data_IF_327416297721
#
_entry.id   IF_327416297721
#
_cell.length_a   1.000
_cell.length_b   1.000
_cell.length_c   1.000
_cell.angle_alpha   90.00
_cell.angle_beta   90.00
_cell.angle_gamma   90.00
#
_symmetry.space_group_name_H-M   'P 1'
#
loop_
_entity.id
_entity.type
_entity.pdbx_description
1 polymer ?
#
# COMPACT_ATOMS: atom_id res chain seq x y z
N UNK A 1 -4.79 12.61 -32.86
CA UNK A 1 -4.47 13.83 -31.83
C UNK A 1 -4.92 14.35 -30.79
N UNK A 2 -4.92 13.61 -29.60
CA UNK A 2 -5.72 13.56 -28.53
C UNK A 2 -4.13 14.38 -27.10
N UNK A 3 -3.83 15.82 -27.42
CA UNK A 3 -3.44 16.08 -26.18
C UNK A 3 -4.81 16.12 -25.10
N UNK A 4 -5.18 15.13 -24.02
CA UNK A 4 -5.39 15.19 -23.07
C UNK A 4 -4.68 15.80 -21.70
N UNK A 5 -4.67 17.39 -21.56
CA UNK A 5 -4.05 17.95 -20.25
C UNK A 5 -4.27 17.87 -19.24
N UNK A 6 -4.04 16.74 -18.29
CA UNK A 6 -4.54 16.15 -16.59
C UNK A 6 -3.86 17.65 -16.23
N UNK A 7 -4.83 18.53 -15.78
CA UNK A 7 -4.93 19.18 -14.45
C UNK A 7 -6.15 19.15 -14.05
N UNK A 8 -5.65 18.96 -12.25
CA UNK A 8 -6.18 19.12 -11.05
C UNK A 8 -6.38 20.11 -10.53
N UNK A 9 -6.82 20.92 -10.63
CA UNK A 9 -7.34 22.00 -10.12
C UNK A 9 -7.65 21.91 -8.65
N UNK A 10 -6.14 22.71 -7.89
CA UNK A 10 -5.82 23.42 -6.57
C UNK A 10 -7.55 23.77 -6.28
N UNK A 11 -8.26 23.29 -5.55
CA UNK A 11 -9.13 24.58 -4.91
C UNK A 11 -8.91 24.41 -3.07
N UNK A 12 -8.27 25.99 -2.67
CA UNK A 12 -7.72 25.94 -1.79
C UNK A 12 -9.33 26.60 -1.27
N UNK A 13 -10.12 25.83 -0.20
CA UNK A 13 -11.24 26.78 0.30
C UNK A 13 -10.85 27.36 1.87
N UNK A 14 -10.98 28.86 1.83
CA UNK A 14 -11.04 29.69 2.82
C UNK A 14 -12.34 30.00 3.32
N UNK A 15 -13.25 29.16 3.11
CA UNK A 15 -14.39 29.91 3.45
C UNK A 15 -15.33 28.82 4.36
N UNK A 16 -15.19 28.55 5.26
CA UNK A 16 -15.73 27.72 6.64
C UNK A 16 -15.41 27.65 8.11
N UNK A 17 -14.25 27.96 7.84
CA UNK A 17 -13.37 27.42 9.30
C UNK A 17 -13.93 28.57 10.71
N UNK A 18 -14.40 29.36 10.58
CA UNK A 18 -14.63 30.36 11.53
C UNK A 18 -16.15 30.23 11.83
N UNK A 19 -16.71 29.07 11.44
CA UNK A 19 -18.04 28.91 12.34
C UNK A 19 -19.00 27.89 13.47
N UNK A 20 -17.95 26.95 12.83
CA UNK A 20 -17.92 25.37 13.96
C UNK A 20 -16.92 25.17 15.03
N UNK A 21 -16.00 25.77 14.89
CA UNK A 21 -14.79 25.47 16.23
C UNK A 21 -15.46 26.24 17.58
N UNK A 22 -16.64 25.35 18.25
CA UNK A 22 -16.32 25.94 19.53
C UNK A 22 -16.87 24.21 19.71
N UNK A 23 -15.81 23.65 20.79
CA UNK A 23 -15.70 22.53 21.12
C UNK A 23 -14.65 21.12 20.93
N UNK A 24 -13.51 21.97 20.40
CA UNK A 24 -12.39 20.20 20.16
C UNK A 24 -11.19 21.05 20.26
N UNK A 25 -10.07 20.69 21.33
CA UNK A 25 -9.28 21.62 21.89
C UNK A 25 -8.02 20.72 20.46
N UNK A 26 -8.18 21.90 19.40
CA UNK A 26 -6.85 21.62 18.37
C UNK A 26 -5.93 21.70 19.20
N UNK A 27 -4.93 19.93 19.26
CA UNK A 27 -3.56 20.29 19.51
C UNK A 27 -2.36 20.87 18.79
N UNK A 28 -1.38 21.51 18.94
CA UNK A 28 -1.03 22.97 18.79
C UNK A 28 -0.44 22.43 17.44
N UNK A 29 -0.36 22.79 16.35
CA UNK A 29 0.82 22.22 15.07
C UNK A 29 1.94 22.68 15.50
N UNK A 30 2.56 21.22 14.99
CA UNK A 30 3.75 21.30 15.86
C UNK A 30 4.43 22.29 14.15
N UNK A 31 5.41 23.02 14.95
CA UNK A 31 6.00 24.33 14.38
C UNK A 31 7.13 23.48 13.09
N UNK A 32 7.07 23.56 11.93
CA UNK A 32 7.34 23.02 10.35
C UNK A 32 8.77 23.41 10.85
N UNK A 33 10.16 22.38 10.94
CA UNK A 33 10.90 22.53 10.89
C UNK A 33 11.71 22.10 9.71
N UNK A 34 11.99 23.15 8.58
CA UNK A 34 12.81 22.60 7.66
C UNK A 34 13.94 21.90 7.81
N UNK A 35 14.66 20.91 7.14
CA UNK A 35 15.76 20.30 7.36
C UNK A 35 17.01 21.45 7.03
N UNK A 36 18.18 21.88 8.09
CA UNK A 36 18.86 22.94 8.17
C UNK A 36 19.76 22.64 6.93
N UNK A 37 20.53 23.30 6.40
CA UNK A 37 22.32 22.84 5.68
C UNK A 37 23.02 22.30 6.70
N UNK A 38 23.05 22.80 7.85
CA UNK A 38 23.80 21.81 8.57
C UNK A 38 23.50 19.65 8.58
N UNK A 39 22.51 19.44 8.87
CA UNK A 39 21.84 18.44 8.82
C UNK A 39 21.97 17.87 7.23
N UNK A 40 21.50 18.40 6.32
CA UNK A 40 22.04 18.20 5.30
C UNK A 40 23.35 17.48 4.81
N UNK A 41 24.03 18.71 5.63
CA UNK A 41 25.39 17.91 5.62
C UNK A 41 25.96 16.71 6.12
N UNK A 42 25.45 16.89 6.91
CA UNK A 42 25.42 15.62 8.04
C UNK A 42 24.88 14.71 7.73
N UNK A 43 23.55 14.48 6.84
CA UNK A 43 23.08 13.19 6.12
C UNK A 43 23.60 13.08 5.02
N UNK A 44 24.01 13.46 4.02
CA UNK A 44 25.34 13.54 3.11
C UNK A 44 26.72 12.57 3.70
N UNK A 45 26.86 13.00 4.58
CA UNK A 45 28.00 11.94 5.21
C UNK A 45 27.97 11.05 6.20
N UNK A 46 26.68 10.74 6.54
CA UNK A 46 26.27 9.09 7.03
C UNK A 46 25.99 8.55 5.92
N UNK A 47 25.15 8.54 4.77
CA UNK A 47 25.33 8.00 3.52
C UNK A 47 27.08 7.99 2.69
N UNK A 48 28.14 8.95 2.75
CA UNK A 48 29.33 8.14 2.13
C UNK A 48 29.98 7.36 3.81
N UNK A 49 29.78 7.38 4.95
CA UNK A 49 29.94 6.68 5.50
C UNK A 49 29.57 5.02 5.51
N UNK A 50 27.98 4.92 4.49
CA UNK A 50 27.62 3.93 4.51
C UNK A 50 28.02 3.63 3.20
N UNK A 51 28.19 3.89 2.16
CA UNK A 51 29.07 3.81 1.17
C UNK A 51 30.37 3.27 1.05
N UNK A 52 31.07 4.08 2.31
CA UNK A 52 32.37 3.68 2.12
C UNK A 52 32.35 2.32 3.55
N UNK A 53 31.32 1.94 3.56
CA UNK A 53 31.60 0.04 4.46
C UNK A 53 31.94 0.77 5.56
N UNK A 54 31.70 2.17 6.22
CA UNK A 54 32.11 2.15 7.68
C UNK A 54 30.98 2.16 8.48
N UNK A 55 29.67 2.50 8.03
CA UNK A 55 28.39 2.11 8.59
C UNK A 55 27.74 0.76 7.97
N UNK A 56 26.82 -0.17 8.57
CA UNK A 56 25.99 -0.58 7.86
C UNK A 56 24.87 0.21 7.36
N UNK A 57 24.56 -0.34 6.18
CA UNK A 57 22.66 0.17 5.45
C UNK A 57 21.71 0.07 6.53
N UNK A 58 21.60 -0.88 7.17
CA UNK A 58 20.55 -0.89 8.01
C UNK A 58 20.91 0.54 9.58
N UNK A 59 21.53 0.92 9.37
CA UNK A 59 21.87 1.59 10.86
C UNK A 59 21.62 2.82 10.38
N UNK A 60 21.22 3.36 8.86
CA UNK A 60 21.03 4.52 8.13
C UNK A 60 19.61 5.32 8.72
N UNK A 61 18.84 4.43 9.04
CA UNK A 61 17.63 4.69 9.44
C UNK A 61 17.75 5.56 10.89
N UNK A 62 18.47 5.08 12.04
CA UNK A 62 18.45 5.46 12.86
C UNK A 62 19.76 6.58 13.17
N UNK A 63 20.71 6.24 11.96
CA UNK A 63 21.82 8.17 12.08
C UNK A 63 20.29 9.27 11.62
N UNK A 64 19.65 9.15 10.52
CA UNK A 64 19.23 10.15 9.86
C UNK A 64 17.91 10.75 11.61
N UNK A 65 17.56 9.68 12.19
CA UNK A 65 16.90 9.91 13.68
C UNK A 65 17.71 11.33 14.58
N UNK A 66 18.93 10.51 14.45
CA UNK A 66 19.53 11.32 15.21
C UNK A 66 20.13 12.74 15.08
N UNK A 67 20.52 12.54 13.60
CA UNK A 67 20.37 13.93 12.89
C UNK A 67 19.53 14.88 13.29
N UNK A 68 18.56 14.33 12.84
CA UNK A 68 17.08 14.95 12.48
C UNK A 68 16.27 15.38 14.00
N UNK A 69 16.87 14.59 14.91
CA UNK A 69 16.60 15.14 16.50
C UNK A 69 15.55 14.20 16.83
N UNK A 70 14.22 13.43 15.83
CA UNK A 70 12.83 13.18 16.21
C UNK A 70 12.94 11.81 15.53
N UNK A 71 12.19 10.71 15.93
CA UNK A 71 12.12 9.42 16.00
C UNK A 71 11.20 9.41 14.33
N UNK A 72 11.76 8.75 13.43
CA UNK A 72 10.92 8.71 12.07
C UNK A 72 9.21 8.32 11.45
N UNK A 73 9.02 7.92 13.13
CA UNK A 73 7.11 8.27 12.93
C UNK A 73 7.02 9.63 13.05
N UNK A 74 7.57 10.93 13.64
CA UNK A 74 6.80 12.25 13.69
C UNK A 74 7.61 12.69 12.32
N UNK A 75 8.53 12.10 11.44
CA UNK A 75 8.74 12.81 10.22
C UNK A 75 7.40 13.16 9.21
N UNK A 76 7.31 14.74 9.36
CA UNK A 76 6.51 15.07 8.18
C UNK A 76 6.35 15.02 7.01
N UNK A 77 5.16 15.36 6.19
CA UNK A 77 5.64 15.25 4.69
C UNK A 77 6.54 15.96 4.46
N UNK A 78 6.73 17.15 4.59
CA UNK A 78 7.51 18.75 3.75
C UNK A 78 9.29 18.02 4.17
N UNK A 79 9.51 17.50 4.95
CA UNK A 79 10.47 16.84 5.29
C UNK A 79 10.74 15.62 5.10
N UNK A 80 10.31 14.66 4.69
CA UNK A 80 10.18 13.35 3.91
C UNK A 80 10.55 13.94 2.60
N UNK A 81 9.65 14.71 1.69
CA UNK A 81 10.21 15.31 0.44
C UNK A 81 11.48 15.43 0.05
N UNK A 82 11.81 16.16 0.91
CA UNK A 82 13.18 17.00 1.11
C UNK A 82 14.24 15.90 1.21
N UNK A 83 14.20 14.47 2.00
CA UNK A 83 14.81 13.42 2.60
C UNK A 83 14.82 13.03 1.26
N UNK A 84 13.46 12.75 0.31
CA UNK A 84 13.43 11.98 -0.85
C UNK A 84 14.44 12.48 -2.20
N UNK A 85 14.35 13.63 -2.18
CA UNK A 85 15.32 14.39 -3.15
C UNK A 85 16.39 14.25 -2.92
N UNK A 86 16.75 14.61 -1.90
CA UNK A 86 18.41 14.42 -1.78
C UNK A 86 18.95 12.80 -2.11
N UNK A 87 18.00 11.87 -1.61
CA UNK A 87 18.65 10.53 -1.58
C UNK A 87 17.95 10.20 -3.52
N UNK A 88 17.10 10.82 -3.75
CA UNK A 88 16.49 10.93 -5.66
C UNK A 88 18.22 11.58 -6.40
N UNK A 89 18.75 12.34 -5.54
CA UNK A 89 19.71 13.05 -6.53
C UNK A 89 21.57 12.34 -6.78
N UNK A 90 21.33 11.49 -5.54
CA UNK A 90 22.45 10.70 -5.31
C UNK A 90 22.07 9.29 -5.85
N UNK A 91 21.03 8.55 -6.40
CA UNK A 91 21.09 7.80 -7.22
C UNK A 91 21.94 6.80 -7.68
N UNK A 92 23.46 7.28 -8.21
CA UNK A 92 24.18 7.03 -8.86
C UNK A 92 25.01 6.45 -7.82
N UNK A 93 25.46 6.74 -7.02
CA UNK A 93 26.14 5.73 -5.77
C UNK A 93 25.26 5.00 -4.72
N UNK A 94 24.16 5.26 -4.76
CA UNK A 94 23.18 4.01 -4.39
C UNK A 94 23.09 3.02 -5.32
N UNK A 95 23.44 2.97 -6.50
CA UNK A 95 23.36 1.60 -7.78
C UNK A 95 24.82 0.88 -7.56
N UNK A 96 26.04 1.67 -7.14
CA UNK A 96 27.02 0.85 -6.80
C UNK A 96 27.30 -0.52 -6.45
N UNK A 97 25.67 -1.04 -5.70
CA UNK A 97 26.07 -2.09 -4.88
C UNK A 97 25.07 -3.00 -4.73
N UNK A 98 24.38 -3.97 -4.66
CA UNK A 98 22.94 -4.63 -4.34
C UNK A 98 22.71 -3.97 -2.80
N UNK A 99 23.27 -3.75 -1.71
CA UNK A 99 23.03 -3.25 -0.35
C UNK A 99 22.80 -2.20 -0.15
N UNK A 100 23.27 -1.21 -1.42
CA UNK A 100 22.64 0.45 -1.63
C UNK A 100 21.35 0.36 -2.35
N UNK A 101 21.74 -0.35 -3.08
CA UNK A 101 20.65 -0.54 -3.73
C UNK A 101 18.82 -0.49 -2.74
N UNK A 102 19.12 -1.91 -1.81
CA UNK A 102 18.34 -2.45 -1.09
C UNK A 102 17.93 -1.13 -0.22
N UNK A 103 18.73 -0.58 0.10
CA UNK A 103 18.88 0.86 0.97
C UNK A 103 17.85 1.73 0.53
N UNK A 104 18.26 2.10 -0.83
CA UNK A 104 17.18 3.20 -1.50
C UNK A 104 16.08 2.87 -1.99
N UNK A 105 15.71 1.33 -2.24
CA UNK A 105 14.42 1.43 -2.08
C UNK A 105 13.45 1.51 -1.19
N UNK A 106 14.29 1.44 0.34
CA UNK A 106 13.52 1.63 1.58
C UNK A 106 13.40 3.09 1.58
N UNK A 107 14.61 3.65 1.66
CA UNK A 107 14.45 5.45 1.74
C UNK A 107 13.52 5.75 0.44
N UNK A 108 13.28 5.58 -0.37
CA UNK A 108 12.13 5.93 -1.19
C UNK A 108 11.12 5.56 -1.27
N UNK A 109 10.88 4.35 -0.88
CA UNK A 109 9.07 3.78 -0.12
C UNK A 109 8.79 4.48 0.91
N UNK A 110 9.70 4.93 1.91
CA UNK A 110 9.35 5.20 3.09
C UNK A 110 9.05 7.37 2.33
N UNK A 111 10.14 7.82 1.96
CA UNK A 111 9.89 9.22 1.67
C UNK A 111 8.80 9.59 0.77
N UNK A 112 8.77 8.60 -0.01
CA UNK A 112 7.62 8.87 -1.28
C UNK A 112 6.12 8.60 -0.74
N UNK A 113 6.05 7.48 0.37
CA UNK A 113 4.38 7.36 0.70
C UNK A 113 3.40 8.49 1.46
N UNK A 114 2.35 8.42 0.75
CA UNK A 114 1.57 7.32 0.01
C UNK A 114 2.02 7.56 -1.98
N UNK A 115 2.75 8.59 -2.35
CA UNK A 115 3.00 8.45 -3.84
C UNK A 115 1.97 10.19 -4.21
N UNK A 116 1.61 10.75 -3.03
CA UNK A 116 0.66 11.90 -3.76
C UNK A 116 0.58 12.54 -2.44
N UNK A 117 -0.26 14.03 -2.12
CA UNK A 117 -0.43 14.80 -1.28
C UNK A 117 0.33 15.92 -1.19
N UNK A 118 1.25 15.97 -1.62
CA UNK A 118 2.39 17.35 -1.91
C UNK A 118 2.89 17.79 -2.59
N UNK A 119 3.11 18.82 -3.16
CA UNK A 119 3.03 19.54 -4.22
C UNK A 119 4.54 19.17 -4.94
N UNK A 120 4.66 18.48 -6.70
CA UNK A 120 5.96 17.83 -6.90
C UNK A 120 5.74 16.26 -7.14
N UNK A 121 4.94 15.80 -5.62
CA UNK A 121 4.61 14.17 -5.88
C UNK A 121 4.43 13.55 -7.29
N UNK A 122 3.83 14.17 -8.54
CA UNK A 122 3.69 13.72 -9.23
C UNK A 122 5.08 13.32 -10.08
N UNK A 123 5.92 14.72 -10.19
CA UNK A 123 6.96 14.36 -10.57
C UNK A 123 8.28 13.28 -10.45
N UNK A 124 8.30 13.20 -8.92
CA UNK A 124 8.75 12.16 -7.74
C UNK A 124 8.20 11.05 -8.21
N UNK A 125 6.79 11.04 -8.39
CA UNK A 125 6.61 9.40 -9.11
C UNK A 125 7.38 9.26 -10.27
N UNK A 126 6.71 10.09 -11.04
CA UNK A 126 7.54 9.76 -12.71
C UNK A 126 8.55 9.26 -12.48
N UNK A 127 9.83 9.63 -11.80
CA UNK A 127 11.32 10.03 -11.18
C UNK A 127 11.45 8.48 -10.98
N UNK A 128 10.78 8.11 -10.33
CA UNK A 128 11.09 6.49 -9.96
C UNK A 128 10.32 5.72 -10.48
N UNK A 129 9.33 5.83 -11.82
CA UNK A 129 8.71 5.00 -12.14
C UNK A 129 9.39 4.55 -13.70
N UNK A 130 10.84 5.23 -13.60
CA UNK A 130 11.21 4.86 -14.90
C UNK A 130 12.37 4.00 -14.51
N UNK A 131 12.42 3.58 -13.34
CA UNK A 131 12.88 2.13 -12.80
C UNK A 131 11.89 0.61 -13.24
N UNK A 132 10.93 1.51 -13.28
CA UNK A 132 10.10 -0.20 -13.03
C UNK A 132 10.17 -1.28 -14.22
N UNK A 133 10.51 -1.24 -14.85
CA UNK A 133 11.01 -2.22 -16.22
C UNK A 133 12.63 -1.98 -16.22
N UNK A 134 12.97 -1.94 -15.06
CA UNK A 134 14.69 -2.05 -15.06
C UNK A 134 15.00 -3.86 -14.65
N UNK A 135 15.73 -4.43 -15.22
CA UNK A 135 15.94 -6.20 -14.96
C UNK A 135 17.19 -5.95 -14.28
N UNK A 136 16.70 -6.58 -13.00
CA UNK A 136 18.04 -6.87 -12.12
C UNK A 136 18.44 -8.56 -11.91
N UNK A 137 19.60 -8.79 -12.41
CA UNK A 137 20.06 -10.09 -12.50
C UNK A 137 20.32 -10.41 -10.77
N UNK A 138 19.85 -9.86 -9.90
CA UNK A 138 20.09 -10.66 -8.16
C UNK A 138 19.31 -11.73 -7.94
N UNK A 139 19.82 -12.34 -7.65
CA UNK A 139 18.84 -13.47 -6.76
C UNK A 139 18.93 -13.31 -5.44
N UNK A 140 19.46 -12.28 -4.48
CA UNK A 140 18.82 -12.04 -3.29
C UNK A 140 17.57 -11.98 -2.61
N UNK A 141 16.71 -12.55 -2.00
CA UNK A 141 15.55 -12.44 -1.83
C UNK A 141 15.10 -11.08 -1.00
N UNK A 142 15.93 -10.38 -0.45
CA UNK A 142 15.84 -8.94 0.30
C UNK A 142 15.45 -8.06 -0.53
N UNK A 143 16.28 -8.00 -1.61
CA UNK A 143 16.24 -7.33 -2.74
C UNK A 143 15.11 -7.06 -3.72
N UNK A 144 14.20 -7.89 -3.94
CA UNK A 144 13.28 -8.35 -4.90
C UNK A 144 12.33 -7.73 -3.29
N UNK A 145 12.24 -8.32 -2.10
CA UNK A 145 11.01 -8.08 -1.15
C UNK A 145 11.08 -6.17 -0.98
N UNK A 146 11.93 -6.06 -0.99
CA UNK A 146 12.32 -4.40 -0.85
C UNK A 146 11.34 -3.61 -2.12
N UNK A 147 12.03 -4.22 -3.27
CA UNK A 147 11.50 -3.67 -4.58
C UNK A 147 9.66 -3.32 -4.34
N UNK A 148 9.25 -4.57 -3.84
CA UNK A 148 7.58 -5.08 -4.04
C UNK A 148 7.68 -4.13 -2.77
N UNK A 149 8.11 -3.78 -1.88
CA UNK A 149 7.52 -3.15 -0.59
C UNK A 149 7.32 -1.67 -0.87
N UNK A 150 8.79 -1.18 -1.69
CA UNK A 150 8.66 0.13 -2.21
C UNK A 150 7.38 0.21 -3.47
N UNK A 151 7.21 -0.39 -3.91
CA UNK A 151 6.29 -0.20 -4.96
C UNK A 151 5.06 0.15 -4.46
N UNK A 152 4.65 -1.46 -3.24
CA UNK A 152 3.44 -0.98 -2.41
C UNK A 152 3.10 0.19 -1.46
N UNK A 153 3.88 0.63 -0.87
CA UNK A 153 4.09 1.81 -0.25
C UNK A 153 3.67 3.39 -1.24
N UNK A 154 3.90 3.01 -2.58
CA UNK A 154 3.92 4.21 -3.70
C UNK A 154 2.69 3.96 -4.39
N UNK A 155 1.98 3.01 -4.46
CA UNK A 155 0.87 2.04 -5.15
C UNK A 155 -0.32 3.35 -5.51
N UNK A 156 -0.59 3.87 -3.61
CA UNK A 156 -1.92 5.02 -4.09
C UNK A 156 -1.36 6.26 -4.60
N UNK A 157 -0.70 6.96 -4.82
CA UNK A 157 -0.23 7.64 -5.65
C UNK A 157 0.24 6.70 -7.47
N UNK A 158 0.20 6.39 -7.81
CA UNK A 158 0.40 5.42 -9.52
C UNK A 158 -1.17 5.73 -9.49
N UNK A 159 -1.15 6.22 -11.23
CA UNK A 159 -1.95 6.53 -12.52
C UNK A 159 -2.59 5.40 -12.59
N UNK A 160 -4.25 4.87 -12.87
CA UNK A 160 -4.70 3.63 -13.83
C UNK A 160 -3.95 2.54 -14.36
N UNK A 161 -3.27 3.43 -15.33
CA UNK A 161 -2.19 2.80 -16.03
C UNK A 161 -1.12 2.28 -15.46
N UNK A 162 -0.35 2.59 -14.25
CA UNK A 162 0.61 2.44 -13.73
C UNK A 162 0.65 1.42 -12.72
N UNK A 163 -0.70 1.22 -12.21
CA UNK A 163 -1.16 0.32 -11.47
C UNK A 163 -1.78 -1.35 -12.54
N UNK A 164 -2.34 -0.95 -13.28
CA UNK A 164 -2.41 -1.59 -14.70
C UNK A 164 -1.19 -2.57 -14.86
N UNK A 165 0.08 -2.03 -15.48
CA UNK A 165 1.11 -2.19 -15.56
C UNK A 165 2.04 -2.84 -14.60
N UNK A 166 2.10 -2.56 -13.34
CA UNK A 166 2.38 -2.84 -11.77
C UNK A 166 1.55 -4.91 -11.73
N UNK A 167 0.10 -4.58 -12.17
CA UNK A 167 -0.15 -5.59 -12.10
C UNK A 167 0.08 -6.60 -13.13
N UNK A 168 0.05 -6.48 -14.59
CA UNK A 168 0.58 -6.94 -15.66
C UNK A 168 2.36 -7.28 -15.00
N UNK A 169 3.06 -6.91 -14.56
CA UNK A 169 4.30 -7.79 -13.88
C UNK A 169 4.48 -8.72 -13.18
N UNK A 170 3.30 -8.68 -11.91
CA UNK A 170 3.46 -9.28 -10.87
C UNK A 170 2.35 -10.71 -10.89
N UNK A 171 1.48 -10.59 -11.82
CA UNK A 171 0.40 -11.60 -12.36
C UNK A 171 0.74 -13.18 -12.76
N UNK A 172 2.19 -13.30 -13.91
CA UNK A 172 3.26 -14.19 -14.20
C UNK A 172 3.80 -14.75 -12.97
N UNK A 173 4.00 -14.14 -12.25
CA UNK A 173 4.78 -14.57 -10.60
C UNK A 173 3.66 -15.60 -9.78
N UNK A 174 2.31 -14.59 -9.81
CA UNK A 174 1.64 -15.09 -8.93
C UNK A 174 0.89 -16.54 -9.38
N UNK A 175 0.91 -16.59 -10.17
CA UNK A 175 -0.89 -17.13 -10.91
C UNK A 175 -0.15 -17.86 -12.40
N UNK A 176 1.31 -19.29 -12.02
CA UNK A 176 2.01 -19.53 -12.94
C UNK A 176 1.19 -20.78 -13.73
N UNK A 177 0.86 -20.30 -14.96
CA UNK A 177 0.03 -21.46 -15.76
C UNK A 177 0.95 -22.45 -16.24
N UNK A 178 2.01 -22.22 -16.45
CA UNK A 178 2.94 -23.26 -17.08
C UNK A 178 4.27 -23.37 -16.35
N UNK A 179 5.44 -24.31 -16.33
CA UNK A 179 6.14 -24.75 -15.11
C UNK A 179 6.93 -23.67 -15.53
N UNK A 180 7.41 -23.29 -14.60
CA UNK A 180 9.05 -22.37 -14.64
C UNK A 180 9.98 -22.96 -15.28
N UNK A 181 10.50 -22.11 -16.51
CA UNK A 181 11.73 -22.43 -17.14
C UNK A 181 12.88 -22.41 -15.87
N UNK A 182 13.76 -23.08 -16.29
CA UNK A 182 14.84 -23.53 -15.62
C UNK A 182 16.15 -22.08 -15.19
N UNK A 183 15.82 -21.25 -16.63
CA UNK A 183 16.39 -20.04 -16.85
C UNK A 183 15.77 -18.90 -16.31
N UNK A 184 14.35 -19.36 -15.69
CA UNK A 184 13.76 -18.00 -15.05
C UNK A 184 13.91 -18.29 -13.60
N UNK A 185 14.29 -17.01 -12.80
CA UNK A 185 14.45 -16.66 -11.45
C UNK A 185 13.65 -17.45 -10.47
N UNK A 186 14.12 -18.15 -9.15
CA UNK A 186 13.14 -18.64 -8.35
C UNK A 186 12.56 -17.42 -7.49
N UNK A 187 11.34 -18.09 -7.29
CA UNK A 187 10.63 -16.09 -6.43
C UNK A 187 10.00 -17.09 -5.26
N UNK A 188 11.08 -17.03 -4.20
CA UNK A 188 10.83 -17.47 -2.75
C UNK A 188 9.51 -17.01 -2.05
N UNK A 189 9.08 -17.58 -1.01
CA UNK A 189 7.62 -17.61 -0.46
C UNK A 189 7.82 -15.96 0.06
N UNK A 190 8.68 -15.40 0.69
CA UNK A 190 8.32 -14.40 1.25
C UNK A 190 8.50 -13.28 0.48
N UNK A 191 9.13 -13.40 -0.61
CA UNK A 191 8.72 -12.15 -2.03
C UNK A 191 7.45 -12.30 -2.37
N UNK A 192 7.08 -13.50 -2.95
CA UNK A 192 5.50 -13.74 -3.24
C UNK A 192 4.46 -13.63 -2.32
N UNK A 193 5.57 -13.47 -0.54
CA UNK A 193 4.03 -12.52 0.38
C UNK A 193 3.80 -10.81 -0.43
N UNK A 194 5.16 -10.39 -0.02
CA UNK A 194 5.36 -9.45 -0.70
C UNK A 194 4.23 -9.01 -2.23
N UNK A 195 4.57 -9.74 -2.54
CA UNK A 195 4.06 -9.06 -4.47
C UNK A 195 1.83 -9.42 -3.99
N UNK A 196 1.71 -10.20 -3.26
CA UNK A 196 0.04 -10.74 -3.08
C UNK A 196 -0.31 -9.14 -2.08
N UNK A 197 0.69 -9.00 -1.63
CA UNK A 197 0.24 -7.65 -0.63
C UNK A 197 0.10 -6.28 -1.68
N UNK A 198 0.96 -6.24 -2.51
CA UNK A 198 1.03 -5.16 -3.22
C UNK A 198 -0.39 -5.32 -4.39
N UNK A 199 -0.37 -6.58 -4.70
CA UNK A 199 -1.82 -6.76 -5.52
C UNK A 199 -2.95 -6.19 -4.95
N UNK A 200 -2.82 -6.76 -4.04
CA UNK A 200 -4.20 -5.95 -2.70
C UNK A 200 -4.31 -4.68 -2.53
N UNK A 201 -3.25 -3.72 -2.43
CA UNK A 201 -2.88 -2.14 -2.94
C UNK A 201 -3.56 -1.36 -4.27
N UNK A 202 -3.27 -2.96 -4.98
CA UNK A 202 -4.16 -1.86 -6.22
C UNK A 202 -5.38 -1.33 -6.54
N UNK A 203 -5.72 -0.41 -5.72
CA UNK A 203 -6.99 0.02 -6.27
C UNK A 203 -8.24 0.58 -7.13
N UNK A 204 -7.19 0.83 -8.44
CA UNK A 204 -7.65 1.60 -8.95
C UNK A 204 -7.61 0.42 -9.89
N UNK A 205 -7.73 -0.96 -10.43
CA UNK A 205 -7.45 -1.88 -10.99
C UNK A 205 -8.90 -2.00 -11.33
N UNK A 206 -9.44 -2.18 -13.14
CA UNK A 206 -10.69 -2.22 -13.32
C UNK A 206 -11.81 -3.04 -12.95
N UNK A 207 -12.44 -3.14 -12.45
CA UNK A 207 -13.90 -3.79 -12.43
C UNK A 207 -13.61 -5.12 -12.50
N UNK A 208 -13.22 -5.58 -13.98
CA UNK A 208 -13.36 -6.99 -14.59
C UNK A 208 -12.11 -7.40 -14.37
N UNK A 209 -10.64 -7.10 -13.73
CA UNK A 209 -9.83 -7.20 -13.66
C UNK A 209 -9.43 -7.91 -12.11
N UNK A 210 -10.74 -7.03 -11.26
CA UNK A 210 -10.38 -7.43 -10.00
C UNK A 210 -11.49 -8.90 -9.87
N UNK A 211 -12.64 -8.80 -10.50
CA UNK A 211 -13.72 -9.74 -10.49
C UNK A 211 -12.68 -11.15 -11.01
N UNK A 212 -11.82 -10.79 -12.43
CA UNK A 212 -11.04 -12.16 -12.89
C UNK A 212 -9.86 -12.99 -12.01
N UNK A 213 -9.49 -11.43 -11.39
CA UNK A 213 -8.41 -12.20 -10.26
C UNK A 213 -8.88 -12.69 -9.22
N UNK A 214 -10.34 -12.12 -8.43
CA UNK A 214 -11.16 -12.40 -7.24
C UNK A 214 -11.62 -14.03 -7.41
N UNK A 215 -11.61 -14.16 -8.74
CA UNK A 215 -12.23 -15.40 -8.85
C UNK A 215 -11.43 -16.61 -8.86
N UNK A 216 -9.88 -16.38 -9.32
CA UNK A 216 -8.58 -17.11 -9.22
C UNK A 216 -8.17 -17.02 -8.22
N UNK A 217 -8.85 -16.34 -6.95
CA UNK A 217 -7.79 -16.59 -5.86
C UNK A 217 -8.63 -17.54 -5.14
N UNK A 218 -10.62 -16.84 -4.90
CA UNK A 218 -11.57 -17.86 -4.36
C UNK A 218 -11.45 -19.46 -4.55
N UNK A 219 -11.27 -19.58 -5.99
CA UNK A 219 -11.65 -21.11 -6.70
C UNK A 219 -10.48 -21.71 -6.23
N UNK A 220 -8.85 -21.27 -6.22
CA UNK A 220 -7.58 -21.74 -6.43
C UNK A 220 -8.02 -22.82 -5.46
N UNK A 221 -7.39 -23.80 -6.77
CA UNK A 221 -7.01 -25.40 -5.99
C UNK A 221 -5.74 -25.27 -5.23
N UNK A 222 -5.15 -26.28 -4.45
CA UNK A 222 -4.21 -26.85 -3.48
C UNK A 222 -2.68 -26.27 -4.32
N UNK A 223 -2.78 -26.66 -5.86
CA UNK A 223 -1.61 -26.45 -6.94
C UNK A 223 -1.16 -25.48 -7.05
N UNK A 224 -1.77 -24.40 -7.09
CA UNK A 224 -1.28 -22.69 -7.48
C UNK A 224 -1.81 -21.91 -6.53
N UNK A 225 -3.14 -21.90 -5.64
CA UNK A 225 -3.64 -21.00 -4.06
C UNK A 225 -3.05 -21.10 -3.11
N UNK A 226 -1.98 -21.94 -2.73
CA UNK A 226 -1.08 -22.38 -1.34
C UNK A 226 -1.09 -21.58 -0.69
N UNK A 227 -0.27 -20.18 -1.32
CA UNK A 227 -0.30 -18.96 -0.85
C UNK A 227 -1.65 -18.55 0.11
N UNK A 228 -1.93 -18.70 1.29
CA UNK A 228 -2.85 -18.44 2.04
C UNK A 228 -3.22 -17.12 2.50
N UNK A 229 -2.33 -16.10 1.90
CA UNK A 229 -2.02 -14.73 2.22
C UNK A 229 -3.17 -13.80 0.41
N UNK A 230 -2.74 -15.21 -0.36
CA UNK A 230 -3.97 -14.50 -1.31
C UNK A 230 -5.55 -13.82 -0.74
N UNK A 231 -5.62 -14.69 0.14
CA UNK A 231 -7.18 -14.06 0.38
C UNK A 231 -6.64 -13.02 1.52
N UNK A 232 -5.82 -12.60 1.58
CA UNK A 232 -5.57 -11.08 1.96
C UNK A 232 -5.67 -9.84 0.83
N UNK A 233 -5.27 -10.09 -0.46
CA UNK A 233 -5.56 -9.84 -1.63
C UNK A 233 -6.79 -10.04 -1.64
N UNK A 234 -7.11 -11.20 -1.89
CA UNK A 234 -9.12 -10.99 -2.67
C UNK A 234 -9.93 -10.32 -1.50
N UNK A 235 -9.90 -9.87 0.38
CA UNK A 235 -10.36 -9.50 0.80
C UNK A 235 -10.18 -8.03 0.73
N UNK A 236 -8.76 -7.47 -0.05
CA UNK A 236 -8.50 -5.94 -0.44
C UNK A 236 -9.26 -5.70 -1.41
N UNK A 237 -9.38 -6.48 -2.74
CA UNK A 237 -9.83 -6.51 -3.66
C UNK A 237 -11.51 -6.25 -3.93
N UNK A 238 -11.84 -6.84 -3.02
CA UNK A 238 -13.29 -7.31 -2.74
C UNK A 238 -13.68 -6.42 -1.80
N UNK A 239 -13.06 -5.40 -0.94
CA UNK A 239 -13.36 -4.48 0.10
C UNK A 239 -14.53 -3.37 -0.37
N UNK A 240 -15.24 -3.01 1.03
CA UNK A 240 -16.79 -2.47 0.52
C UNK A 240 -16.17 -1.30 0.90
N UNK A 241 -14.72 -0.90 1.55
CA UNK A 241 -14.26 0.62 1.95
C UNK A 241 -12.85 0.37 0.96
N UNK A 242 -12.88 1.28 0.30
CA UNK A 242 -11.63 1.45 -0.90
C UNK A 242 -10.60 2.81 -0.01
N UNK A 243 -9.25 2.65 0.13
CA UNK A 243 -8.80 3.19 0.99
C UNK A 243 -8.53 4.87 -0.04
N UNK A 244 -8.47 4.74 -1.34
CA UNK A 244 -8.06 5.91 -2.00
C UNK A 244 -9.15 5.83 -3.53
N UNK A 245 -8.98 4.84 -4.25
CA UNK A 245 -10.11 4.72 -5.17
C UNK A 245 -11.36 4.94 -4.86
N UNK A 246 -12.17 5.48 -6.06
CA UNK A 246 -13.81 5.90 -5.93
C UNK A 246 -14.15 4.66 -6.04
N UNK A 247 -15.48 4.77 -5.03
CA UNK A 247 -16.54 3.62 -5.12
C UNK A 247 -16.89 2.90 -6.32
N UNK A 248 -17.01 3.50 -7.30
CA UNK A 248 -16.93 3.23 -8.60
C UNK A 248 -16.09 1.92 -9.07
N UNK A 249 -14.73 1.86 -8.68
CA UNK A 249 -14.05 0.84 -8.64
C UNK A 249 -14.05 -0.29 -7.75
N UNK A 250 -15.17 0.01 -6.99
CA UNK A 250 -15.45 -1.56 -6.43
C UNK A 250 -15.96 -2.50 -6.98
N UNK A 251 -15.87 -3.71 -7.01
CA UNK A 251 -16.21 -4.97 -7.58
C UNK A 251 -18.01 -4.98 -7.33
N UNK A 252 -19.10 -5.23 -8.31
CA UNK A 252 -20.18 -5.17 -7.87
C UNK A 252 -20.92 -6.00 -6.65
N UNK A 253 -21.69 -5.99 -6.49
CA UNK A 253 -22.94 -6.38 -4.57
C UNK A 253 -22.85 -8.08 -5.31
N UNK A 254 -23.27 -8.35 -6.72
CA UNK A 254 -23.22 -9.90 -6.82
C UNK A 254 -22.19 -10.63 -6.86
N UNK A 255 -21.13 -9.91 -7.64
CA UNK A 255 -19.48 -10.70 -7.31
C UNK A 255 -19.37 -10.50 -5.96
N UNK A 256 -19.22 -9.60 -4.97
CA UNK A 256 -19.04 -10.05 -3.87
C UNK A 256 -19.74 -10.67 -2.87
N UNK A 257 -21.19 -11.32 -3.22
CA UNK A 257 -22.01 -12.03 -2.60
C UNK A 257 -21.75 -13.50 -3.20
N UNK A 258 -21.25 -13.83 -4.29
CA UNK A 258 -20.44 -15.22 -4.84
C UNK A 258 -19.59 -15.78 -4.25
N UNK A 259 -18.50 -14.41 -4.09
CA UNK A 259 -17.04 -14.49 -3.13
C UNK A 259 -17.43 -14.87 -1.81
N UNK A 260 -18.10 -14.29 -1.15
CA UNK A 260 -17.98 -14.34 0.19
C UNK A 260 -18.81 -15.92 0.25
N UNK A 261 -20.23 -16.34 -0.28
CA UNK A 261 -20.77 -17.52 -0.61
C UNK A 261 -19.92 -18.79 -0.52
N UNK A 262 -19.03 -18.98 -1.27
CA UNK A 262 -17.82 -19.62 -1.67
C UNK A 262 -16.69 -19.38 -0.21
N UNK A 263 -16.31 -18.27 -0.09
CA UNK A 263 -15.65 -18.64 1.42
C UNK A 263 -16.14 -19.11 2.24
N UNK A 264 -17.77 -18.72 2.51
CA UNK A 264 -18.31 -19.34 4.04
C UNK A 264 -18.38 -20.94 4.00
N UNK A 265 -18.36 -21.36 2.81
CA UNK A 265 -18.10 -23.04 2.69
C UNK A 265 -16.71 -23.60 2.84
N UNK A 266 -15.88 -22.97 3.09
CA UNK A 266 -14.28 -23.00 3.42
C UNK A 266 -13.76 -22.35 4.93
N UNK A 267 -14.79 -21.74 5.72
CA UNK A 267 -14.48 -21.04 6.82
C UNK A 267 -14.46 -21.71 8.51
N UNK A 268 -14.78 -22.41 8.05
CA UNK A 268 -14.80 -23.99 9.47
C UNK A 268 -13.82 -24.91 8.81
N UNK A 269 -12.77 -25.63 9.20
CA UNK A 269 -11.78 -24.56 10.16
C UNK A 269 -11.36 -23.25 9.41
N UNK A 270 -10.96 -23.25 8.45
CA UNK A 270 -10.87 -21.55 7.81
C UNK A 270 -8.97 -21.37 8.10
N UNK A 271 -8.87 -20.53 7.48
CA UNK A 271 -7.20 -19.69 8.48
C UNK A 271 -7.78 -17.99 8.84
N UNK A 272 -6.76 -17.44 9.14
CA UNK A 272 -6.97 -15.96 9.68
C UNK A 272 -6.91 -14.90 8.87
N UNK A 273 -6.18 -15.25 7.07
CA UNK A 273 -6.80 -15.00 5.78
C UNK A 273 -7.84 -14.74 5.80
N UNK A 274 -8.35 -16.06 5.46
CA UNK A 274 -9.93 -16.23 4.99
C UNK A 274 -11.00 -15.27 5.90
N UNK A 275 -10.95 -15.38 7.18
CA UNK A 275 -11.59 -14.68 8.10
C UNK A 275 -11.41 -13.00 8.00
N UNK A 276 -9.67 -12.69 7.22
CA UNK A 276 -9.94 -10.93 7.02
C UNK A 276 -10.33 -11.01 5.71
N UNK A 277 -10.54 -11.69 4.87
CA UNK A 277 -11.21 -11.13 3.31
C UNK A 277 -12.62 -11.35 3.41
N UNK A 278 -13.43 -12.45 4.73
CA UNK A 278 -14.95 -12.42 4.58
C UNK A 278 -14.92 -11.40 5.77
N UNK A 279 -13.83 -10.46 6.19
CA UNK A 279 -14.20 -9.33 7.23
C UNK A 279 -14.51 -8.46 6.40
N UNK A 280 -13.36 -7.83 5.23
CA UNK A 280 -13.91 -6.90 4.42
C UNK A 280 -14.36 -6.69 3.87
N UNK A 281 -15.04 -8.22 2.43
CA UNK A 281 -15.87 -8.50 1.94
C UNK A 281 -17.08 -7.95 2.04
N UNK A 282 -17.43 -8.39 3.60
CA UNK A 282 -18.86 -8.61 4.70
C UNK A 282 -18.59 -6.96 5.01
N UNK A 283 -18.21 -6.08 4.75
CA UNK A 283 -17.82 -4.86 5.78
C UNK A 283 -19.41 -4.08 5.31
N UNK A 284 -19.75 -3.69 6.14
CA UNK A 284 -21.39 -2.69 6.33
C UNK A 284 -20.69 -1.25 5.81
N UNK A 285 -21.47 -0.85 4.95
CA UNK A 285 -21.29 -0.06 4.15
C UNK A 285 -22.92 0.79 3.93
N UNK A 286 -22.42 2.72 3.46
CA UNK A 286 -23.85 3.45 3.79
C UNK A 286 -24.38 3.14 2.27
N UNK A 287 -23.75 2.79 1.53
CA UNK A 287 -24.46 2.32 0.31
C UNK A 287 -25.18 0.93 0.05
N UNK A 288 -25.83 0.66 -0.53
CA UNK A 288 -26.76 -0.64 -0.36
C UNK A 288 -26.31 -1.09 -1.46
N UNK A 289 -25.86 -0.16 -2.57
CA UNK A 289 -25.87 -0.88 -4.05
C UNK A 289 -24.29 -1.62 -4.55
N UNK A 290 -23.52 -1.63 -3.15
CA UNK A 290 -22.05 -1.91 -3.06
C UNK A 290 -22.13 -3.16 -2.35
N UNK A 291 -22.61 -2.89 -0.86
CA UNK A 291 -23.38 -4.08 -0.15
C UNK A 291 -23.52 -5.29 -0.06
N UNK A 292 -22.78 -6.22 0.83
CA UNK A 292 -23.51 -7.78 0.18
C UNK A 292 -25.04 -8.09 0.64
N UNK A 293 -25.87 -9.21 0.60
CA UNK A 293 -26.45 -9.43 1.36
C UNK A 293 -26.26 -9.31 2.82
N UNK A 294 -27.78 -9.07 3.47
CA UNK A 294 -27.42 -8.97 4.81
C UNK A 294 -27.68 -10.47 5.51
N UNK A 295 -28.19 -11.85 4.89
CA UNK A 295 -27.86 -12.44 4.86
C UNK A 295 -27.03 -13.66 4.92
N UNK A 296 -26.27 -13.46 3.95
CA UNK A 296 -24.63 -13.54 3.68
C UNK A 296 -23.98 -12.82 4.84
N UNK A 297 -23.67 -11.62 5.21
CA UNK A 297 -23.28 -10.69 6.30
C UNK A 297 -23.88 -11.34 7.55
N UNK A 298 -24.59 -11.95 7.75
CA UNK A 298 -24.87 -12.37 9.22
C UNK A 298 -24.32 -14.10 9.05
N UNK A 299 -24.44 -14.80 8.18
CA UNK A 299 -23.64 -15.97 8.20
C UNK A 299 -22.06 -15.68 8.29
N UNK A 300 -21.51 -14.74 8.00
CA UNK A 300 -20.34 -14.13 8.41
C UNK A 300 -20.02 -13.87 9.46
N UNK A 301 -20.97 -13.26 10.45
CA UNK A 301 -21.20 -12.88 12.13
C UNK A 301 -21.17 -14.43 12.33
N UNK A 302 -22.20 -15.16 11.96
CA UNK A 302 -21.78 -16.57 12.71
C UNK A 302 -21.02 -17.39 12.89
N UNK A 303 -20.26 -17.23 12.03
CA UNK A 303 -18.64 -18.14 11.82
C UNK A 303 -17.77 -17.14 12.46
N UNK A 304 -18.00 -16.05 12.69
CA UNK A 304 -17.00 -15.41 13.58
C UNK A 304 -17.16 -15.45 15.31
N UNK A 305 -18.60 -15.78 15.31
CA UNK A 305 -18.90 -15.95 16.84
C UNK A 305 -18.59 -17.07 17.06
N UNK A 306 -18.72 -18.54 16.33
CA UNK A 306 -18.62 -19.76 16.60
C UNK A 306 -16.68 -19.83 16.83
N UNK A 307 -16.09 -18.98 15.81
CA UNK A 307 -14.40 -18.94 16.11
C UNK A 307 -14.41 -17.84 17.28
N UNK A 308 -15.61 -17.54 17.94
CA UNK A 308 -14.45 -16.81 19.18
C UNK A 308 -13.88 -15.34 18.96
N UNK A 309 -13.97 -14.81 17.52
CA UNK A 309 -12.99 -13.29 17.27
C UNK A 309 -13.53 -12.29 17.81
N UNK A 310 -12.76 -11.50 18.12
CA UNK A 310 -12.95 -9.92 18.99
C UNK A 310 -13.96 -9.33 19.08
N UNK A 311 -14.69 -8.56 19.49
CA UNK A 311 -15.53 -7.54 18.69
C UNK A 311 -15.12 -6.69 18.09
N UNK A 312 -13.72 -6.25 18.23
CA UNK A 312 -13.05 -5.12 17.39
C UNK A 312 -12.87 -5.77 15.99
N UNK A 313 -12.83 -7.29 15.75
CA UNK A 313 -12.46 -7.78 14.28
C UNK A 313 -14.07 -8.17 14.00
N UNK A 314 -14.86 -7.81 14.67
CA UNK A 314 -16.66 -8.13 14.36
C UNK A 314 -17.24 -6.83 13.81
N UNK A 315 -16.65 -5.49 14.81
CA UNK A 315 -17.36 -4.53 14.46
C UNK A 315 -17.40 -4.07 12.73
N UNK A 316 -16.82 -3.56 12.15
CA UNK A 316 -16.66 -3.67 10.56
C UNK A 316 -17.73 -4.28 9.84
N UNK A 317 -18.17 -5.37 10.18
CA UNK A 317 -19.61 -5.88 9.96
C UNK A 317 -20.63 -5.33 10.08
N UNK A 318 -20.90 -4.65 11.17
CA UNK A 318 -21.93 -4.11 12.43
C UNK A 318 -22.68 -2.87 11.61
N UNK A 319 -21.44 -1.93 11.81
CA UNK A 319 -21.49 -0.28 11.98
C UNK A 319 -20.97 -0.35 10.48
N UNK A 320 -21.23 0.68 9.43
CA UNK A 320 -20.53 1.55 8.73
C UNK A 320 -19.90 2.31 9.20
N UNK A 321 -18.85 2.40 9.01
CA UNK A 321 -17.79 2.86 9.34
C UNK A 321 -16.57 3.33 8.31
N UNK A 322 -15.95 4.50 7.98
CA UNK A 322 -14.44 4.66 7.55
C UNK A 322 -13.87 4.13 7.55
N UNK A 323 -12.48 3.62 7.14
CA UNK A 323 -11.34 3.02 7.72
C UNK A 323 -10.36 4.28 8.51
N UNK A 324 -10.05 3.50 9.85
CA UNK A 324 -9.60 3.82 10.46
C UNK A 324 -8.40 4.26 10.33
N UNK A 325 -7.25 5.37 11.16
CA UNK A 325 -6.06 5.31 10.35
C UNK A 325 -4.94 4.35 10.78
N UNK A 326 -5.46 3.54 12.20
CA UNK A 326 -5.09 2.23 11.96
C UNK A 326 -5.14 1.17 11.49
N UNK A 327 -6.19 0.58 10.54
CA UNK A 327 -6.66 -0.15 8.92
C UNK A 327 -5.97 0.59 7.74
N UNK A 328 -5.29 2.04 7.80
CA UNK A 328 -4.83 2.78 6.68
C UNK A 328 -3.33 2.57 6.89
N UNK A 329 -2.87 2.48 8.38
CA UNK A 329 -1.16 2.12 8.67
C UNK A 329 -0.68 0.44 8.20
N UNK A 330 -1.82 0.08 8.84
CA UNK A 330 -1.56 -1.45 8.61
C UNK A 330 -1.58 -1.83 7.16
N UNK A 331 -2.48 -1.32 6.04
CA UNK A 331 -2.04 -1.26 4.51
C UNK A 331 -0.76 -1.14 4.40
N UNK A 332 -0.27 0.60 4.15
CA UNK A 332 0.77 0.62 3.94
C UNK A 332 1.74 0.03 4.64
N UNK A 333 2.03 -0.66 5.95
CA UNK A 333 2.61 -1.11 6.83
C UNK A 333 3.34 -0.21 7.53
N UNK A 334 2.88 0.84 7.37
CA UNK A 334 3.12 2.18 8.41
C UNK A 334 2.53 3.08 8.46
N UNK A 335 2.35 4.01 9.55
CA UNK A 335 1.34 5.18 9.25
C UNK A 335 1.94 6.27 8.64
N UNK A 336 0.64 6.93 7.93
CA UNK A 336 1.26 8.39 7.14
C UNK A 336 1.79 9.26 7.72
N UNK A 337 2.80 10.21 6.76
CA UNK A 337 3.42 11.11 7.62
C UNK A 337 2.38 12.13 8.27
N UNK A 338 3.07 12.68 9.02
CA UNK A 338 2.06 14.30 9.73
C UNK A 338 1.81 15.22 8.83
N UNK A 339 0.34 16.03 8.35
CA UNK A 339 0.19 16.66 7.45
C UNK A 339 -0.24 15.54 6.45
N UNK A 340 -0.51 14.70 5.93
CA UNK A 340 -1.34 13.79 4.71
C UNK A 340 -2.74 13.35 5.44
N UNK A 341 -3.53 13.61 4.90
CA UNK A 341 -5.10 12.87 4.87
C UNK A 341 -5.04 11.92 3.69
N UNK A 342 -5.88 10.88 3.64
CA UNK A 342 -6.76 9.67 2.52
C UNK A 342 -7.62 11.00 1.70
N UNK A 343 -7.42 11.16 1.03
CA UNK A 343 -8.42 11.29 -0.05
C UNK A 343 -9.04 10.58 -1.25
N UNK A 344 -10.12 10.19 -1.01
CA UNK A 344 -10.90 9.17 -1.99
C UNK A 344 -10.59 9.99 -3.16
N UNK A 345 -10.40 9.44 -4.49
CA UNK A 345 -10.67 10.04 -5.61
C UNK A 345 -12.60 10.41 -5.99
N UNK A 346 -12.44 11.44 -6.82
CA UNK A 346 -14.22 11.57 -6.69
C UNK A 346 -15.00 11.13 -7.83
#
# INVERSE_FOLDING_TARGET
ETGGNFSQELRFDLGDSEKSSKGAAEAPAKRRVPITSAQLKQIAKLLDQAFAGNIEYNSVFKGLEEILGSPRSNWDAEMLRQLFDLFSERESEFRTSQGSLVLWFRLLGFCLRPGYGVAGDVARVDRIWQMVDEGFTYDNPEFWSDWWVMWKRIAPGLSIERQEALKNRIEPILFQARRRDKKEREVGQHERNQIWRLLGHLERLSVAEKERIGWWIAKAPPSYGVDSIALHALGRIGARELAYAPDSAMVPQAIANAWAEHLLKKAIPGNSYLDSALREIGRKTGDRLVQIDDLLRKGILDVFKKKLRKKAFIQPLLKAAQLEDKELAEMIGEALPSGFVWVKDS
#
